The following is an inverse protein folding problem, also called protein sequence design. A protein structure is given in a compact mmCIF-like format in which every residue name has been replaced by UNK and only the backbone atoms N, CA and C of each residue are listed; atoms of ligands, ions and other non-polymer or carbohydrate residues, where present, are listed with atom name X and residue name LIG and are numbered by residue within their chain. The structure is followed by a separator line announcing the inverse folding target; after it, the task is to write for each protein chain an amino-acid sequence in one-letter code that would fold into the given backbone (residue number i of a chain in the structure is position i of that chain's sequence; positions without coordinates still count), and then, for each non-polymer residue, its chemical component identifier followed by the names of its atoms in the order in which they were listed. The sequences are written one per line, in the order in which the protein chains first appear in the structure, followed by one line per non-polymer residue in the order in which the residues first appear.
data_IF_093987925433
#
_entry.id   IF_093987925433
#
_cell.length_a   1.000
_cell.length_b   1.000
_cell.length_c   1.000
_cell.angle_alpha   90.00
_cell.angle_beta   90.00
_cell.angle_gamma   90.00
#
_symmetry.space_group_name_H-M   'P 1'
#
loop_
_entity.id
_entity.type
_entity.pdbx_description
1 polymer ?
#
# COMPACT_ATOMS: atom_id res chain seq x y z
N UNK A 1 -16.91 0.00 -2.52
CA UNK A 1 -17.69 -1.10 -1.78
C UNK A 1 -18.63 -0.22 -0.41
N UNK A 2 -17.84 0.26 0.84
CA UNK A 2 -18.81 0.89 1.17
C UNK A 2 -19.43 2.38 1.15
N UNK A 3 -20.41 2.51 0.46
CA UNK A 3 -21.34 3.70 0.11
C UNK A 3 -21.45 4.83 1.11
N UNK A 4 -21.74 5.84 1.64
CA UNK A 4 -22.18 6.40 3.06
C UNK A 4 -23.13 6.21 3.33
N UNK A 5 -24.16 5.96 2.91
CA UNK A 5 -25.43 5.31 3.32
C UNK A 5 -25.49 4.01 3.18
N UNK A 6 -24.69 3.03 3.13
CA UNK A 6 -25.15 1.89 3.43
C UNK A 6 -24.33 1.35 5.05
N UNK A 7 -24.96 0.18 5.46
CA UNK A 7 -24.87 -0.50 7.04
C UNK A 7 -24.00 -0.71 6.95
N UNK A 8 -22.88 -1.23 5.65
CA UNK A 8 -21.32 -1.57 6.04
C UNK A 8 -20.76 -0.22 6.09
N UNK A 9 -20.95 0.71 5.91
CA UNK A 9 -20.34 2.07 6.53
C UNK A 9 -20.70 2.55 7.54
N UNK A 10 -22.05 2.51 7.82
CA UNK A 10 -22.86 2.96 9.61
C UNK A 10 -21.68 2.09 10.19
N UNK A 11 -21.46 0.82 10.31
CA UNK A 11 -20.76 -0.03 11.59
C UNK A 11 -19.29 0.21 11.02
N UNK A 12 -18.91 0.29 9.82
CA UNK A 12 -17.34 0.63 10.03
C UNK A 12 -16.99 2.28 11.22
N UNK A 13 -18.28 3.25 10.37
CA UNK A 13 -17.86 4.34 11.16
C UNK A 13 -17.90 4.12 12.78
N UNK A 14 -18.86 3.14 13.17
CA UNK A 14 -19.31 3.13 14.57
C UNK A 14 -17.80 2.14 15.06
N UNK A 15 -17.10 1.14 14.49
CA UNK A 15 -15.81 0.32 15.06
C UNK A 15 -14.82 1.80 14.72
N UNK A 16 -14.36 2.52 13.99
CA UNK A 16 -13.88 3.80 13.44
C UNK A 16 -12.39 3.06 13.23
N UNK A 17 -11.48 2.33 13.80
CA UNK A 17 -10.69 1.30 12.95
C UNK A 17 -10.77 -0.72 13.55
N UNK A 18 -9.86 -0.90 12.57
CA UNK A 18 -9.37 -2.44 13.12
C UNK A 18 -8.36 -2.30 13.90
N UNK A 19 -8.68 -3.23 15.26
CA UNK A 19 -7.95 -3.24 16.30
C UNK A 19 -7.01 -4.71 16.40
N UNK A 20 -6.06 -4.92 16.54
CA UNK A 20 -4.65 -5.39 16.47
C UNK A 20 -4.77 -6.08 17.94
N UNK A 21 -4.84 -7.44 18.06
CA UNK A 21 -4.15 -8.05 19.38
C UNK A 21 -3.39 -9.29 19.02
N UNK A 22 -2.57 -9.64 20.30
CA UNK A 22 -1.65 -10.60 20.04
C UNK A 22 -2.51 -12.22 20.02
N UNK A 23 -3.54 -12.51 20.36
CA UNK A 23 -4.41 -13.19 19.87
C UNK A 23 -4.83 -13.28 18.12
N UNK A 24 -5.22 -12.08 17.82
CA UNK A 24 -6.02 -12.26 16.47
C UNK A 24 -6.37 -10.66 16.09
N UNK A 25 -7.10 -10.08 15.17
CA UNK A 25 -7.68 -8.55 14.81
C UNK A 25 -9.21 -8.98 14.71
N UNK A 26 -9.75 -7.35 15.17
CA UNK A 26 -11.31 -7.42 15.13
C UNK A 26 -11.10 -6.31 14.15
N UNK A 27 -11.48 -6.48 12.74
CA UNK A 27 -11.19 -5.77 11.33
C UNK A 27 -12.71 -5.19 11.28
N UNK A 28 -12.43 -3.88 11.01
CA UNK A 28 -13.43 -2.93 10.62
C UNK A 28 -14.74 -2.97 9.90
N UNK A 29 -14.28 -3.83 8.48
CA UNK A 29 -15.05 -4.34 7.74
C UNK A 29 -15.04 -5.98 8.34
N UNK A 30 -15.94 -6.36 7.54
CA UNK A 30 -16.21 -7.61 7.02
C UNK A 30 -15.18 -8.52 6.28
N UNK A 31 -14.26 -9.40 6.57
CA UNK A 31 -13.29 -10.45 6.20
C UNK A 31 -13.77 -10.46 4.64
N UNK A 32 -14.78 -10.83 4.15
CA UNK A 32 -15.56 -10.97 2.42
C UNK A 32 -15.33 -9.90 1.74
N UNK A 33 -14.81 -8.47 2.19
CA UNK A 33 -14.90 -6.88 1.39
C UNK A 33 -13.67 -6.81 2.01
N UNK A 34 -12.86 -6.48 3.66
CA UNK A 34 -11.73 -6.05 3.72
C UNK A 34 -10.49 -6.93 2.93
N UNK A 35 -10.36 -8.02 3.65
CA UNK A 35 -9.28 -8.98 2.60
C UNK A 35 -9.50 -9.56 1.62
N UNK A 36 -11.03 -9.18 1.30
CA UNK A 36 -11.31 -9.64 -0.44
C UNK A 36 -11.54 -8.33 -1.41
N UNK A 37 -12.15 -7.71 -1.62
CA UNK A 37 -12.73 -6.90 -3.06
C UNK A 37 -11.75 -5.51 -2.56
N UNK A 38 -12.11 -5.25 -1.04
CA UNK A 38 -10.85 -3.91 -0.88
C UNK A 38 -9.29 -4.09 -0.90
N UNK A 39 -8.73 -5.33 -0.84
CA UNK A 39 -7.55 -6.08 -0.93
C UNK A 39 -7.23 -5.69 -1.71
N UNK A 40 -5.59 -5.31 -2.24
CA UNK A 40 -4.93 -5.35 -3.29
C UNK A 40 -4.64 -6.44 -3.45
N UNK A 41 -4.91 -7.90 -4.17
CA UNK A 41 -4.54 -9.02 -5.04
C UNK A 41 -3.97 -9.21 -5.58
N UNK A 42 -2.59 -10.04 -5.41
CA UNK A 42 -1.67 -10.39 -6.54
C UNK A 42 -2.79 -11.19 -7.49
N UNK A 43 -1.87 -10.75 -9.13
CA UNK A 43 -2.16 -11.33 -10.42
C UNK A 43 -3.45 -10.64 -10.59
N UNK A 44 -4.58 -9.92 -9.37
CA UNK A 44 -5.91 -9.55 -9.59
C UNK A 44 -5.91 -8.12 -10.45
N UNK A 45 -6.70 -7.55 -11.16
CA UNK A 45 -7.15 -6.15 -11.82
C UNK A 45 -7.83 -5.59 -10.06
N UNK A 46 -7.05 -4.83 -9.08
CA UNK A 46 -7.65 -3.86 -8.27
C UNK A 46 -7.92 -2.77 -8.48
N UNK A 47 -8.94 -1.69 -8.12
CA UNK A 47 -9.40 -0.73 -8.17
C UNK A 47 -8.47 -0.68 -6.48
N UNK A 48 -7.82 1.47 -6.96
CA UNK A 48 -7.01 1.78 -5.78
C UNK A 48 -7.45 3.25 -6.53
N UNK A 49 -6.87 3.90 -5.01
CA UNK A 49 -7.16 5.70 -5.51
C UNK A 49 -5.31 5.58 -5.64
N UNK A 50 -4.55 5.76 -6.20
CA UNK A 50 -3.49 6.62 -6.58
C UNK A 50 -3.03 7.76 -5.76
N UNK A 51 -1.53 7.99 -5.29
CA UNK A 51 -1.06 9.11 -5.14
C UNK A 51 0.49 9.24 -6.30
N UNK A 52 0.26 10.33 -7.23
CA UNK A 52 1.21 10.34 -7.91
C UNK A 52 2.08 11.80 -7.07
N UNK A 53 3.60 11.72 -6.69
CA UNK A 53 4.12 12.89 -7.03
C UNK A 53 5.82 12.56 -7.69
N UNK A 54 6.34 13.94 -7.38
CA UNK A 54 7.85 13.84 -7.89
C UNK A 54 8.50 13.95 -6.47
N UNK A 55 9.98 13.60 -6.36
CA UNK A 55 10.60 13.83 -5.20
C UNK A 55 12.14 13.92 -6.15
N UNK A 56 12.57 15.80 -5.20
CA UNK A 56 13.59 16.57 -5.30
C UNK A 56 14.24 15.67 -5.06
N UNK A 57 16.11 16.20 -5.76
CA UNK A 57 17.09 15.79 -5.27
C UNK A 57 17.44 15.63 -4.05
N UNK A 58 16.89 16.81 -3.27
CA UNK A 58 17.35 16.02 -1.32
C UNK A 58 16.06 15.33 -1.01
N UNK A 59 15.47 14.46 -1.29
CA UNK A 59 14.26 14.06 -0.67
C UNK A 59 12.92 15.13 -0.81
N UNK A 60 13.03 16.21 -0.52
CA UNK A 60 12.06 16.89 -0.83
C UNK A 60 11.16 16.73 -1.77
N UNK A 61 9.14 16.70 -1.42
CA UNK A 61 8.25 16.27 -1.95
C UNK A 61 7.76 17.57 -2.85
N UNK A 62 7.82 17.51 -4.02
CA UNK A 62 7.33 18.96 -5.21
C UNK A 62 6.01 18.84 -5.08
N UNK A 63 5.18 19.75 -4.12
CA UNK A 63 3.73 19.49 -3.77
C UNK A 63 3.29 20.06 -4.86
N UNK A 64 3.83 20.25 -6.29
CA UNK A 64 2.60 21.00 -6.88
C UNK A 64 2.79 19.79 -8.27
N UNK A 65 3.47 18.61 -8.21
CA UNK A 65 3.72 17.15 -8.69
C UNK A 65 2.65 16.53 -8.34
N UNK A 66 2.44 16.88 -7.37
CA UNK A 66 1.02 15.90 -6.86
C UNK A 66 -0.36 15.41 -7.72
N UNK A 67 -0.78 14.25 -7.63
CA UNK A 67 -1.97 13.99 -8.60
C UNK A 67 -2.68 12.99 -7.86
N UNK A 68 -3.64 13.15 -8.16
CA UNK A 68 -4.59 11.52 -7.20
C UNK A 68 -5.41 11.45 -8.22
N UNK A 69 -5.77 10.09 -8.53
CA UNK A 69 -6.45 9.70 -9.70
C UNK A 69 -7.08 8.08 -9.36
N UNK A 70 -8.30 7.65 -9.20
CA UNK A 70 -8.56 6.69 -9.23
C UNK A 70 -7.91 5.96 -10.44
N UNK A 71 -7.61 4.89 -9.86
CA UNK A 71 -6.94 3.59 -10.99
C UNK A 71 -6.89 2.26 -10.26
N UNK A 72 -6.74 1.71 -11.66
CA UNK A 72 -7.06 0.07 -12.09
C UNK A 72 -5.31 -0.80 -11.64
N UNK A 73 -5.38 -1.15 -10.71
CA UNK A 73 -3.83 -1.90 -10.54
C UNK A 73 -3.47 -3.03 -10.65
N UNK A 74 -2.54 -3.97 -10.88
CA UNK A 74 -2.37 -5.52 -11.27
C UNK A 74 -0.84 -5.71 -10.16
N UNK A 75 -1.07 -6.12 -8.98
CA UNK A 75 0.05 -6.06 -8.00
C UNK A 75 0.79 -7.91 -8.40
N UNK A 76 2.19 -7.20 -9.06
CA UNK A 76 2.69 -8.35 -9.22
C UNK A 76 3.45 -9.51 -8.41
N UNK A 77 3.85 -8.80 -7.49
CA UNK A 77 4.61 -9.76 -5.76
C UNK A 77 3.74 -9.16 -4.53
N UNK A 78 3.40 -10.21 -3.99
CA UNK A 78 2.98 -10.00 -2.48
C UNK A 78 4.42 -10.66 -1.69
N UNK A 79 5.37 -9.33 -1.48
CA UNK A 79 6.28 -9.51 -0.77
C UNK A 79 6.41 -9.56 1.17
N UNK A 80 6.43 -10.34 1.58
CA UNK A 80 7.55 -9.88 3.17
C UNK A 80 8.28 -9.03 3.32
N UNK A 81 8.58 -8.51 4.44
CA UNK A 81 9.82 -7.64 4.69
C UNK A 81 10.73 -8.77 4.79
N UNK A 82 11.37 -10.15 5.03
CA UNK A 82 11.85 -10.99 5.13
C UNK A 82 12.64 -11.32 3.76
N UNK A 83 11.61 -11.38 2.38
CA UNK A 83 12.35 -11.78 1.10
C UNK A 83 12.69 -10.34 0.78
N UNK A 84 12.05 -8.98 1.26
CA UNK A 84 12.38 -7.61 0.53
C UNK A 84 13.83 -7.09 0.90
N UNK A 85 14.29 -7.99 2.61
CA UNK A 85 15.86 -7.63 3.00
C UNK A 85 16.54 -8.26 2.32
N UNK A 86 16.21 -10.07 2.26
CA UNK A 86 16.98 -10.76 1.67
C UNK A 86 17.37 -10.44 -0.16
N UNK A 87 16.26 -9.59 -0.89
CA UNK A 87 16.62 -9.84 -2.16
C UNK A 87 17.56 -8.54 -2.32
N UNK A 88 17.31 -7.32 -1.04
CA UNK A 88 18.10 -6.22 -1.52
C UNK A 88 19.62 -6.41 -1.10
N UNK A 89 20.04 -7.01 0.16
CA UNK A 89 20.99 -8.21 0.63
C UNK A 89 22.04 -8.81 -0.69
N UNK A 90 21.03 -9.58 -1.32
CA UNK A 90 21.62 -10.20 -2.85
C UNK A 90 21.80 -9.71 -3.59
N UNK A 91 21.50 -8.09 -3.66
CA UNK A 91 21.57 -7.09 -5.09
C UNK A 91 20.42 -7.54 -5.87
N UNK A 92 19.64 -8.78 -5.94
CA UNK A 92 18.59 -8.39 -6.99
C UNK A 92 17.46 -7.41 -7.06
N UNK A 93 17.56 -6.71 -5.78
CA UNK A 93 16.95 -5.73 -5.59
C UNK A 93 17.33 -3.53 -6.22
N UNK A 94 18.16 -4.34 -6.85
CA UNK A 94 19.32 -3.21 -7.69
C UNK A 94 19.56 -3.89 -9.23
N UNK A 95 19.29 -5.03 -10.01
CA UNK A 95 19.94 -5.49 -10.84
C UNK A 95 18.60 -6.03 -11.73
N UNK A 96 17.54 -6.84 -11.04
CA UNK A 96 16.51 -7.21 -12.07
C UNK A 96 14.97 -7.03 -11.43
N UNK A 97 14.60 -6.54 -10.01
CA UNK A 97 13.97 -5.75 -9.60
C UNK A 97 13.99 -4.22 -8.65
N UNK A 98 14.93 -3.71 -9.69
CA UNK A 98 15.77 -2.61 -9.86
C UNK A 98 14.77 -1.15 -8.51
N UNK A 99 13.26 -1.48 -8.91
CA UNK A 99 12.29 -0.55 -8.03
C UNK A 99 12.52 -0.85 -7.10
N UNK A 100 13.03 -2.07 -6.26
CA UNK A 100 13.24 -1.74 -4.76
C UNK A 100 14.38 -0.82 -4.12
N UNK A 101 15.79 -1.32 -5.22
CA UNK A 101 16.65 -0.13 -4.89
C UNK A 101 16.44 1.03 -4.96
N UNK A 102 15.79 1.31 -6.01
CA UNK A 102 15.09 2.90 -6.09
C UNK A 102 14.42 3.11 -4.93
N UNK A 103 13.30 2.54 -4.21
CA UNK A 103 12.21 2.77 -3.01
C UNK A 103 13.22 3.03 -1.99
N UNK A 104 14.19 2.30 -2.02
CA UNK A 104 15.55 2.42 -0.64
C UNK A 104 15.89 3.57 -0.79
N UNK A 105 16.44 4.05 -2.31
CA UNK A 105 17.31 5.25 -1.93
C UNK A 105 16.57 6.31 -1.83
N UNK A 106 15.54 6.35 -2.14
CA UNK A 106 14.06 7.30 -1.93
C UNK A 106 13.80 7.38 -0.72
N UNK A 107 13.81 5.95 0.15
CA UNK A 107 13.03 6.19 1.91
C UNK A 107 14.95 6.89 2.34
N UNK A 108 15.78 6.49 2.52
CA UNK A 108 16.88 6.80 3.05
C UNK A 108 17.15 8.67 2.33
N UNK A 109 16.99 9.12 1.58
CA UNK A 109 17.15 10.70 1.61
C UNK A 109 15.98 11.59 2.46
N UNK A 110 15.01 10.59 2.40
CA UNK A 110 13.70 11.29 3.14
C UNK A 110 13.80 11.19 4.51
N UNK A 111 14.87 10.12 4.91
CA UNK A 111 15.34 10.70 6.21
C UNK A 111 15.77 11.01 7.17
N UNK A 112 16.96 11.69 6.05
CA UNK A 112 18.10 12.39 6.53
C UNK A 112 17.30 13.79 6.59
#
# INVERSE_FOLDING_TARGET
WAPRDSDIFSVARERATSVYLPTGSVPMFPTSVGTGSMSLRQGCDCYALSLGLELMPDGSVDTSSIVVTPSLVRVSYRLTYDEVDEMLEEGVGFSEEWQLGAMLSAAKKRRA
#
